data_IF_063630486665
#
_entry.id   IF_063630486665
#
_cell.length_a   1.000
_cell.length_b   1.000
_cell.length_c   1.000
_cell.angle_alpha   90.00
_cell.angle_beta   90.00
_cell.angle_gamma   90.00
#
_symmetry.space_group_name_H-M   'P 1'
#
loop_
_entity.id
_entity.type
_entity.pdbx_description
1 polymer ?
#
# COMPACT_ATOMS: atom_id res chain seq x y z
N UNK A 1 10.95 12.54 8.68
CA UNK A 1 12.05 12.69 7.16
C UNK A 1 12.97 11.39 7.56
N UNK A 2 13.44 10.78 6.76
CA UNK A 2 14.25 9.45 6.77
C UNK A 2 15.53 10.26 7.89
N UNK A 3 16.10 11.61 7.64
CA UNK A 3 17.44 11.59 7.89
C UNK A 3 17.04 11.83 9.78
N UNK A 4 16.03 12.02 10.53
CA UNK A 4 15.78 11.63 11.40
C UNK A 4 15.33 10.41 12.06
N UNK A 5 14.68 9.70 11.40
CA UNK A 5 13.64 8.38 11.96
C UNK A 5 15.03 7.76 12.31
N UNK A 6 14.67 6.99 13.58
CA UNK A 6 15.33 5.36 13.94
C UNK A 6 14.85 4.75 12.96
N UNK A 7 15.93 3.34 12.89
CA UNK A 7 15.84 2.38 11.80
C UNK A 7 15.25 1.34 12.60
N UNK A 8 14.35 1.58 13.58
CA UNK A 8 13.41 0.98 15.02
C UNK A 8 12.01 0.76 13.94
N UNK A 9 11.52 2.15 13.45
CA UNK A 9 10.67 2.67 12.74
C UNK A 9 10.51 1.56 11.58
N UNK A 10 11.82 1.52 10.43
CA UNK A 10 10.97 0.84 9.83
C UNK A 10 11.18 -0.83 9.99
N UNK A 11 12.13 -1.33 11.01
CA UNK A 11 12.07 -2.61 11.58
C UNK A 11 10.16 -2.99 11.78
N UNK A 12 9.37 -1.94 12.80
CA UNK A 12 8.11 -2.19 13.17
C UNK A 12 7.34 -2.25 12.33
N UNK A 13 7.53 -1.49 11.30
CA UNK A 13 6.49 -1.29 9.86
C UNK A 13 6.59 -2.30 9.08
N UNK A 14 7.51 -3.15 9.10
CA UNK A 14 8.00 -4.39 7.89
C UNK A 14 7.70 -5.29 8.92
N UNK A 15 7.42 -5.69 10.18
CA UNK A 15 7.06 -6.52 11.06
C UNK A 15 5.76 -6.81 10.75
N UNK A 16 5.14 -5.64 10.95
CA UNK A 16 3.66 -6.09 10.84
C UNK A 16 3.10 -6.16 9.26
N UNK A 17 3.83 -5.12 8.02
CA UNK A 17 3.44 -5.43 6.71
C UNK A 17 3.88 -6.40 5.91
N UNK A 18 5.26 -6.62 6.56
CA UNK A 18 5.48 -7.47 5.39
C UNK A 18 5.82 -8.93 6.19
N UNK A 19 6.87 -9.15 7.11
CA UNK A 19 6.74 -10.09 7.83
C UNK A 19 5.58 -11.12 8.45
N UNK A 20 5.01 -10.12 9.57
CA UNK A 20 3.63 -10.92 9.35
C UNK A 20 2.78 -11.65 8.12
N UNK A 21 2.62 -10.54 7.44
CA UNK A 21 1.85 -11.46 6.07
C UNK A 21 2.55 -12.75 5.69
N UNK A 22 3.66 -12.40 5.50
CA UNK A 22 4.62 -14.05 5.27
C UNK A 22 4.30 -15.15 5.80
N UNK A 23 4.29 -15.05 7.31
CA UNK A 23 4.05 -15.98 8.40
C UNK A 23 2.54 -16.21 8.37
N UNK A 24 1.54 -15.86 8.21
CA UNK A 24 0.13 -15.40 7.64
C UNK A 24 0.04 -16.83 6.63
N UNK A 25 0.74 -16.06 5.57
CA UNK A 25 0.86 -17.21 4.31
C UNK A 25 1.27 -18.41 4.65
N UNK A 26 2.55 -18.24 4.98
CA UNK A 26 3.00 -19.63 5.02
C UNK A 26 2.00 -20.89 6.29
N UNK A 27 1.48 -20.04 7.36
CA UNK A 27 0.89 -20.61 8.01
C UNK A 27 -0.25 -22.08 7.03
N UNK A 28 -0.99 -20.90 6.21
CA UNK A 28 -2.08 -21.78 5.67
C UNK A 28 -1.75 -22.25 3.78
N UNK A 29 -0.18 -22.45 3.90
CA UNK A 29 -0.12 -22.92 2.14
C UNK A 29 -0.13 -23.91 1.90
N UNK A 30 0.20 -25.14 2.98
CA UNK A 30 0.00 -26.53 2.49
C UNK A 30 -1.71 -26.73 2.90
N UNK A 31 -2.55 -26.22 3.58
CA UNK A 31 -3.65 -25.98 3.62
C UNK A 31 -4.37 -25.98 2.02
N UNK A 32 -3.80 -24.99 1.49
CA UNK A 32 -4.45 -24.48 0.52
C UNK A 32 -3.95 -25.28 -0.64
N UNK A 33 -2.55 -26.05 -0.35
CA UNK A 33 -2.15 -26.85 -1.45
C UNK A 33 -3.15 -28.41 -1.40
N UNK A 34 -3.11 -28.42 -0.67
CA UNK A 34 -3.85 -29.50 -0.16
C UNK A 34 -5.02 -30.01 -0.66
N UNK A 35 -5.98 -28.89 -0.39
CA UNK A 35 -7.21 -29.01 -0.20
C UNK A 35 -7.69 -28.30 -2.18
N UNK A 36 -6.80 -27.58 -2.95
CA UNK A 36 -6.99 -28.05 -4.48
C UNK A 36 -7.04 -29.24 -5.02
N UNK A 37 -6.34 -30.17 -4.38
CA UNK A 37 -6.87 -31.76 -4.85
C UNK A 37 -8.21 -31.94 -4.98
N UNK A 38 -9.08 -30.76 -4.09
CA UNK A 38 -10.67 -31.34 -4.61
C UNK A 38 -11.25 -30.01 -5.67
N UNK A 39 -10.57 -30.10 -6.61
CA UNK A 39 -10.93 -28.98 -7.41
C UNK A 39 -11.41 -27.56 -6.67
N UNK A 40 -10.63 -27.47 -5.82
CA UNK A 40 -11.14 -26.10 -4.81
C UNK A 40 -10.04 -24.81 -5.87
N UNK A 41 -11.03 -24.17 -6.24
CA UNK A 41 -10.13 -22.80 -6.53
C UNK A 41 -9.60 -21.66 -5.82
N UNK A 42 -8.29 -22.19 -5.02
CA UNK A 42 -8.18 -21.09 -4.24
C UNK A 42 -7.16 -20.10 -3.99
N UNK A 43 -7.19 -18.88 -3.24
CA UNK A 43 -7.10 -17.94 -3.92
C UNK A 43 -6.35 -17.32 -2.26
N UNK A 44 -5.08 -16.58 -2.95
CA UNK A 44 -4.68 -15.63 -1.88
C UNK A 44 -5.01 -14.23 -2.10
N UNK A 45 -5.53 -13.64 -1.42
CA UNK A 45 -5.62 -11.92 -2.02
C UNK A 45 -4.85 -11.16 -0.47
N UNK A 46 -3.77 -10.57 -0.99
CA UNK A 46 -3.16 -9.84 -0.10
C UNK A 46 -3.15 -8.19 -0.42
N UNK A 47 -3.36 -7.22 0.97
CA UNK A 47 -4.20 -5.85 0.69
C UNK A 47 -2.62 -5.32 0.60
N UNK A 48 -2.00 -4.88 -0.49
CA UNK A 48 -0.83 -4.25 -0.73
C UNK A 48 -1.60 -2.52 -0.56
N UNK A 49 -0.79 -1.65 -1.23
CA UNK A 49 -1.51 -0.14 -1.34
C UNK A 49 -0.73 0.58 -2.85
N UNK A 50 -1.84 1.78 -3.48
CA UNK A 50 -0.73 2.61 -4.47
C UNK A 50 0.45 2.91 -3.90
N UNK A 51 0.82 2.81 -2.59
CA UNK A 51 2.07 3.42 -2.00
C UNK A 51 2.96 2.28 -2.51
N UNK A 52 3.05 1.06 -2.84
CA UNK A 52 3.86 0.14 -3.05
C UNK A 52 4.04 0.09 -4.65
N UNK A 53 3.71 1.01 -4.94
CA UNK A 53 4.30 1.71 -6.68
C UNK A 53 4.61 2.86 -6.67
N UNK A 54 4.36 3.93 -5.53
CA UNK A 54 5.39 5.14 -5.37
C UNK A 54 5.00 5.96 -4.25
N UNK A 55 6.15 6.33 -4.13
CA UNK A 55 7.04 6.76 -2.79
C UNK A 55 6.46 8.11 -2.71
N UNK A 56 6.09 8.66 -1.62
CA UNK A 56 6.38 10.13 -0.74
C UNK A 56 6.99 10.50 0.44
N UNK A 57 7.86 11.79 0.53
CA UNK A 57 8.44 11.81 1.16
C UNK A 57 6.96 11.92 2.65
N UNK A 58 8.35 11.89 3.37
CA UNK A 58 7.98 11.32 5.32
C UNK A 58 7.29 9.97 5.70
N UNK A 59 6.95 9.25 4.74
CA UNK A 59 6.53 7.87 4.83
C UNK A 59 7.17 6.71 4.29
N UNK A 60 8.45 6.62 4.71
CA UNK A 60 9.24 5.53 3.89
C UNK A 60 9.33 4.77 4.32
N UNK A 61 9.37 4.42 5.73
CA UNK A 61 9.14 3.00 6.27
C UNK A 61 7.72 2.03 5.99
N UNK A 62 6.94 2.44 5.72
CA UNK A 62 5.35 2.56 5.12
C UNK A 62 5.68 2.15 3.67
N UNK A 63 6.06 3.15 3.03
CA UNK A 63 5.82 3.00 1.34
C UNK A 63 7.01 1.91 1.01
N UNK A 64 8.16 1.56 1.71
CA UNK A 64 8.86 0.19 1.30
C UNK A 64 8.79 -0.75 1.68
N UNK A 65 7.76 -0.75 3.14
CA UNK A 65 7.49 -2.37 3.49
C UNK A 65 5.98 -2.66 1.78
N UNK A 66 5.29 -1.98 1.93
CA UNK A 66 4.43 -2.01 0.57
C UNK A 66 5.27 -1.89 -0.97
N UNK A 67 6.19 -1.86 -1.42
CA UNK A 67 7.38 -1.97 -1.94
C UNK A 67 7.86 -3.47 -2.00
N UNK A 68 7.80 -3.42 -0.74
CA UNK A 68 8.84 -4.93 -0.30
C UNK A 68 7.18 -6.09 -1.27
N UNK A 69 6.22 -6.10 -0.25
CA UNK A 69 5.17 -6.87 -0.76
C UNK A 69 4.51 -7.26 -1.87
N UNK A 70 5.09 -5.52 -3.14
CA UNK A 70 4.90 -6.02 -4.25
C UNK A 70 5.81 -6.88 -5.28
N UNK A 71 6.71 -7.01 -4.49
CA UNK A 71 8.15 -8.20 -5.04
C UNK A 71 7.61 -9.49 -4.70
N UNK A 72 7.23 -9.73 -3.18
CA UNK A 72 7.08 -10.77 -2.75
C UNK A 72 5.79 -11.57 -3.56
N UNK A 73 5.24 -10.88 -3.34
CA UNK A 73 3.23 -11.03 -4.25
C UNK A 73 3.61 -11.68 -5.81
N UNK A 74 4.61 -11.15 -6.21
CA UNK A 74 4.82 -11.69 -7.49
C UNK A 74 5.46 -12.90 -7.47
N UNK A 75 6.66 -12.87 -6.32
CA UNK A 75 7.20 -13.95 -6.70
C UNK A 75 6.00 -15.51 -5.93
N UNK A 76 5.51 -15.20 -5.13
CA UNK A 76 4.39 -16.18 -4.62
C UNK A 76 3.85 -16.50 -5.83
N UNK A 77 2.73 -15.53 -6.51
CA UNK A 77 2.33 -15.77 -7.19
C UNK A 77 2.85 -16.66 -8.84
N UNK A 78 4.29 -16.63 -8.93
CA UNK A 78 4.79 -17.67 -10.10
C UNK A 78 5.22 -18.61 -9.31
N UNK A 79 5.50 -19.02 -8.13
CA UNK A 79 6.01 -20.39 -7.19
C UNK A 79 4.41 -20.95 -7.12
N UNK A 80 3.36 -20.46 -7.37
CA UNK A 80 2.10 -20.85 -6.79
C UNK A 80 1.45 -21.84 -8.23
N UNK A 81 1.95 -21.26 -9.16
CA UNK A 81 1.33 -21.98 -10.59
C UNK A 81 1.56 -23.42 -10.82
N UNK A 82 2.43 -23.65 -10.18
CA UNK A 82 2.82 -25.36 -9.59
C UNK A 82 1.19 -25.37 -9.27
N UNK A 83 0.82 -25.32 -8.32
CA UNK A 83 -0.33 -25.88 -7.70
C UNK A 83 -1.86 -24.74 -8.00
N UNK A 84 -2.05 -24.38 -9.17
CA UNK A 84 -2.77 -23.73 -9.81
C UNK A 84 -4.14 -22.85 -8.53
N UNK A 85 -2.89 -21.81 -7.55
CA UNK A 85 -3.39 -21.09 -6.72
C UNK A 85 -3.36 -19.51 -7.78
N UNK A 86 -4.29 -19.15 -7.53
CA UNK A 86 -4.14 -17.47 -7.80
C UNK A 86 -3.85 -16.86 -6.35
N UNK A 87 -2.44 -15.78 -6.85
CA UNK A 87 -2.18 -14.73 -5.73
C UNK A 87 -2.91 -13.43 -6.40
N UNK A 88 -3.54 -12.46 -5.59
CA UNK A 88 -3.94 -11.19 -5.80
C UNK A 88 -3.66 -10.27 -5.14
N UNK A 89 -3.16 -9.24 -5.37
CA UNK A 89 -2.75 -7.94 -4.99
C UNK A 89 -3.77 -6.83 -5.19
N UNK A 90 -4.52 -6.74 -3.75
CA UNK A 90 -5.56 -5.15 -4.19
C UNK A 90 -4.18 -4.40 -3.52
N UNK A 91 -4.62 -3.09 -4.15
CA UNK A 91 -3.78 -1.37 -4.30
C UNK A 91 -4.84 -0.78 -3.75
N UNK A 92 -5.28 -0.49 -2.61
CA UNK A 92 -6.15 0.71 -2.01
C UNK A 92 -5.57 2.05 -2.04
N UNK A 93 -6.20 2.93 -3.04
CA UNK A 93 -5.50 4.36 -2.22
C UNK A 93 -6.16 4.85 -0.94
N UNK A 94 -6.64 6.10 -0.96
CA UNK A 94 -7.65 6.43 0.41
C UNK A 94 -8.39 6.12 0.80
N UNK A 95 -8.50 5.35 2.06
CA UNK A 95 -9.86 5.17 2.18
C UNK A 95 -10.25 5.29 4.31
N UNK A 96 -11.37 5.99 3.78
CA UNK A 96 -12.17 6.39 5.10
C UNK A 96 -12.29 5.64 6.26
N UNK A 97 -11.25 5.24 7.24
CA UNK A 97 -11.09 4.51 8.44
C UNK A 97 -10.61 4.59 9.69
N UNK A 98 -10.95 4.45 11.10
CA UNK A 98 -10.59 5.07 11.50
C UNK A 98 -9.09 5.08 12.41
N UNK A 99 -8.51 4.80 11.44
CA UNK A 99 -7.15 4.47 11.52
C UNK A 99 -6.28 5.70 11.52
N UNK A 100 -7.37 7.11 10.55
CA UNK A 100 -6.96 8.24 10.65
C UNK A 100 -7.02 9.39 11.83
N UNK A 101 -7.69 8.70 12.64
CA UNK A 101 -8.00 9.36 14.06
C UNK A 101 -6.66 8.76 15.11
N UNK A 102 -5.94 8.15 14.57
CA UNK A 102 -4.70 8.30 15.16
C UNK A 102 -3.24 8.86 14.81
N UNK A 103 -3.74 9.64 13.74
CA UNK A 103 -2.39 10.31 12.96
C UNK A 103 -2.82 11.44 13.98
N UNK A 104 -1.49 11.61 14.73
CA UNK A 104 -1.19 12.67 15.82
C UNK A 104 -1.16 14.34 15.20
N UNK A 105 -1.62 14.98 15.93
CA UNK A 105 -2.13 16.12 15.52
C UNK A 105 -0.71 16.67 15.66
N UNK A 106 -0.25 17.36 14.04
CA UNK A 106 0.47 18.14 13.09
C UNK A 106 1.35 18.86 14.04
N UNK A 107 1.13 19.45 15.01
CA UNK A 107 1.52 20.42 16.36
C UNK A 107 2.23 19.46 17.26
N UNK A 108 2.12 17.98 17.43
CA UNK A 108 3.21 16.97 18.62
C UNK A 108 3.90 16.28 17.66
N UNK A 109 4.47 16.92 15.85
CA UNK A 109 4.98 15.89 15.18
C UNK A 109 6.55 16.69 15.63
N UNK A 110 7.26 15.79 16.50
CA UNK A 110 8.68 16.10 16.99
C UNK A 110 9.91 16.36 16.02
N UNK A 111 9.16 16.47 14.68
CA UNK A 111 10.16 17.01 13.43
C UNK A 111 10.03 18.36 12.78
N UNK A 112 8.64 19.36 13.49
CA UNK A 112 8.59 20.69 12.89
C UNK A 112 9.77 21.97 13.49
N UNK A 113 10.64 21.13 14.49
CA UNK A 113 11.53 22.35 14.90
C UNK A 113 12.75 21.88 13.73
N UNK A 114 12.55 21.39 12.73
CA UNK A 114 13.93 21.01 11.79
C UNK A 114 13.69 21.16 10.07
N UNK A 115 14.13 21.66 9.42
CA UNK A 115 14.37 22.22 8.11
C UNK A 115 13.01 21.74 7.49
N UNK A 116 12.46 20.65 7.39
CA UNK A 116 11.45 19.96 7.14
C UNK A 116 10.00 20.24 7.35
N UNK A 117 9.75 21.38 8.56
CA UNK A 117 8.46 22.03 9.12
C UNK A 117 7.42 21.90 7.91
N UNK A 118 7.85 23.40 7.27
CA UNK A 118 6.58 24.05 6.19
C UNK A 118 6.40 22.24 5.44
N UNK A 119 7.51 21.55 4.81
CA UNK A 119 7.11 20.69 4.09
C UNK A 119 5.96 20.00 4.78
N UNK A 120 6.21 19.11 6.16
CA UNK A 120 5.47 18.12 7.02
C UNK A 120 4.47 19.30 6.91
N UNK A 121 4.15 20.30 7.31
CA UNK A 121 2.70 21.15 7.62
C UNK A 121 1.75 20.74 6.16
N UNK A 122 2.74 21.03 4.82
CA UNK A 122 2.06 21.27 3.80
C UNK A 122 1.11 19.23 3.04
N UNK A 123 2.32 18.69 3.77
CA UNK A 123 2.07 17.20 3.46
C UNK A 123 1.18 16.84 4.42
N UNK A 124 0.67 17.01 5.79
CA UNK A 124 -0.41 16.50 6.70
C UNK A 124 -1.31 17.08 5.62
N UNK A 125 -1.44 18.95 5.70
CA UNK A 125 -2.52 19.32 5.19
C UNK A 125 -3.20 18.56 3.81
N UNK A 126 -2.42 18.64 2.73
CA UNK A 126 -2.49 17.92 1.65
C UNK A 126 -3.22 16.46 1.34
N UNK A 127 -2.73 15.55 2.54
CA UNK A 127 -2.72 14.14 2.94
C UNK A 127 -4.30 13.66 3.53
N UNK A 128 -4.69 14.82 4.18
CA UNK A 128 -5.65 14.80 5.20
C UNK A 128 -6.75 15.17 4.41
N UNK A 129 -6.65 16.29 3.55
CA UNK A 129 -7.60 16.77 2.64
C UNK A 129 -7.79 15.78 1.97
N UNK A 130 -7.17 15.07 0.70
CA UNK A 130 -6.89 13.98 -0.17
C UNK A 130 -7.75 12.68 0.17
N UNK A 131 -8.17 12.44 2.08
CA UNK A 131 -8.71 11.11 2.45
C UNK A 131 -9.99 11.42 2.72
N UNK A 132 -10.22 12.93 3.26
CA UNK A 132 -11.75 13.24 3.70
C UNK A 132 -12.37 13.33 2.31
N UNK A 133 -11.92 14.21 1.37
CA UNK A 133 -12.54 14.90 -0.06
C UNK A 133 -12.69 13.45 -0.98
N UNK A 134 -12.06 12.61 -0.94
CA UNK A 134 -11.54 11.55 -1.92
C UNK A 134 -11.53 10.11 -1.53
N UNK A 135 -11.56 10.08 -0.25
CA UNK A 135 -11.23 8.46 0.65
C UNK A 135 -12.83 7.91 0.00
N UNK A 136 -12.37 6.52 -0.46
CA UNK A 136 -13.28 5.54 -0.42
C UNK A 136 -13.73 5.22 0.74
N UNK A 137 -15.00 4.25 1.15
CA UNK A 137 -15.33 3.64 2.01
C UNK A 137 -15.00 2.53 2.36
N UNK A 138 -14.82 1.62 3.38
CA UNK A 138 -14.09 0.62 3.63
C UNK A 138 -14.77 -0.85 2.73
N UNK A 139 -16.09 -0.97 2.99
CA UNK A 139 -16.88 -1.53 2.50
C UNK A 139 -16.92 -1.56 0.95
N UNK A 140 -15.97 -0.59 0.15
CA UNK A 140 -15.87 -0.71 -1.57
C UNK A 140 -14.20 -1.83 -1.66
N UNK A 141 -13.61 -2.33 -0.42
CA UNK A 141 -12.73 -3.11 -0.71
C UNK A 141 -13.41 -4.48 -0.08
N UNK A 142 -14.25 -4.65 0.68
CA UNK A 142 -15.06 -5.84 0.91
C UNK A 142 -15.57 -6.37 0.10
N UNK A 143 -16.69 -5.09 -1.05
CA UNK A 143 -16.74 -5.70 -2.29
C UNK A 143 -16.08 -6.16 -3.35
N UNK A 144 -14.92 -6.05 -3.38
CA UNK A 144 -14.08 -6.39 -4.09
C UNK A 144 -13.55 -7.63 -3.51
N UNK A 145 -13.37 -7.64 -2.99
CA UNK A 145 -12.96 -8.98 -2.44
C UNK A 145 -13.57 -10.28 -2.47
N UNK A 146 -14.96 -10.07 -2.32
CA UNK A 146 -15.97 -10.99 -3.25
C UNK A 146 -16.11 -10.80 -4.24
N UNK A 147 -15.62 -10.14 -5.09
CA UNK A 147 -15.65 -10.11 -6.54
C UNK A 147 -14.72 -11.33 -7.35
N UNK A 148 -13.37 -10.68 -6.06
CA UNK A 148 -12.19 -11.79 -6.36
C UNK A 148 -12.03 -12.84 -6.24
N UNK A 149 -13.15 -13.32 -5.01
CA UNK A 149 -13.27 -14.52 -4.53
C UNK A 149 -14.65 -15.46 -5.85
N UNK A 150 -15.41 -14.70 -6.29
CA UNK A 150 -16.17 -15.01 -7.34
C UNK A 150 -15.64 -15.54 -8.53
N UNK A 151 -14.51 -14.83 -9.23
CA UNK A 151 -13.85 -14.74 -10.40
C UNK A 151 -13.58 -15.63 -10.34
N UNK A 152 -13.76 -16.60 -11.58
CA UNK A 152 -12.98 -18.08 -11.79
C UNK A 152 -11.34 -17.58 -12.67
N UNK A 153 -11.03 -16.46 -12.98
CA UNK A 153 -9.15 -15.98 -13.41
C UNK A 153 -9.47 -14.60 -13.05
N UNK A 154 -9.23 -14.18 -11.73
CA UNK A 154 -8.83 -12.78 -11.40
C UNK A 154 -7.27 -12.14 -11.88
N UNK A 155 -7.85 -10.72 -11.91
CA UNK A 155 -6.77 -10.27 -11.83
C UNK A 155 -5.76 -10.45 -11.13
N UNK A 156 -4.02 -10.47 -12.06
CA UNK A 156 -2.93 -10.21 -10.69
C UNK A 156 -3.05 -9.11 -9.51
N UNK A 157 -3.57 -8.08 -9.93
CA UNK A 157 -3.98 -6.27 -9.41
C UNK A 157 -5.18 -6.02 -9.53
N UNK A 158 -5.69 -5.26 -8.70
CA UNK A 158 -6.78 -4.56 -8.84
C UNK A 158 -6.16 -3.37 -8.20
N UNK A 159 -6.46 -1.95 -8.54
CA UNK A 159 -6.21 -0.81 -7.63
C UNK A 159 -7.39 -0.42 -7.57
N UNK A 160 -7.94 0.29 -6.15
CA UNK A 160 -8.49 0.68 -5.56
C UNK A 160 -8.62 2.12 -5.22
N UNK A 161 -8.59 3.09 -6.19
CA UNK A 161 -8.37 4.42 -5.83
C UNK A 161 -9.28 5.50 -6.41
N UNK A 162 -9.94 6.78 -5.88
CA UNK A 162 -10.75 7.87 -6.43
C UNK A 162 -9.34 8.69 -7.81
N UNK A 163 -10.44 8.32 -8.79
CA UNK A 163 -9.61 9.37 -10.05
C UNK A 163 -8.11 8.63 -10.38
N UNK A 164 -8.19 7.10 -10.46
CA UNK A 164 -7.96 5.96 -11.06
C UNK A 164 -6.13 6.84 -12.29
N UNK A 165 -7.17 7.21 -12.82
CA UNK A 165 -5.88 7.78 -14.48
C UNK A 165 -4.51 8.59 -13.56
N UNK A 166 -5.53 9.92 -12.60
CA UNK A 166 -4.16 11.04 -12.09
C UNK A 166 -3.76 10.53 -10.88
N UNK A 167 -3.97 9.39 -10.12
CA UNK A 167 -3.65 8.98 -8.64
C UNK A 167 -2.90 7.70 -8.86
N UNK A 168 -2.97 6.96 -9.80
CA UNK A 168 -2.06 6.18 -10.33
C UNK A 168 -1.29 5.94 -11.56
N UNK A 169 -2.16 5.63 -12.68
CA UNK A 169 -1.66 5.70 -14.27
C UNK A 169 -0.68 6.86 -14.48
N UNK A 170 -1.45 7.90 -14.50
CA UNK A 170 -0.58 9.14 -15.28
C UNK A 170 1.45 9.24 -14.12
N UNK A 171 1.40 9.64 -13.15
CA UNK A 171 2.34 9.26 -12.00
C UNK A 171 3.28 8.00 -12.44
N UNK A 172 2.63 7.32 -13.19
CA UNK A 172 3.10 5.90 -13.06
C UNK A 172 3.77 6.14 -14.52
N UNK A 173 3.66 6.98 -16.20
CA UNK A 173 4.53 6.90 -16.60
C UNK A 173 5.38 8.15 -16.80
N UNK A 174 5.77 9.33 -15.25
CA UNK A 174 6.11 10.43 -15.62
C UNK A 174 7.92 9.95 -15.64
N UNK A 175 8.24 10.47 -15.92
CA UNK A 175 9.73 9.99 -15.53
C UNK A 175 9.97 10.55 -14.00
N UNK A 176 11.00 10.27 -13.53
CA UNK A 176 10.88 10.31 -11.54
C UNK A 176 11.48 11.48 -11.63
N UNK A 177 12.42 12.12 -12.67
CA UNK A 177 12.94 13.29 -12.32
C UNK A 177 11.26 14.78 -12.19
N UNK A 178 10.96 14.30 -12.73
CA UNK A 178 9.68 15.11 -13.01
C UNK A 178 8.76 15.26 -12.15
N UNK A 179 8.28 13.98 -11.78
CA UNK A 179 8.00 13.39 -10.13
C UNK A 179 8.46 14.32 -9.41
N UNK A 180 9.85 14.45 -9.24
CA UNK A 180 10.01 14.56 -7.83
C UNK A 180 9.98 16.29 -8.50
N UNK A 181 9.86 16.88 -8.68
CA UNK A 181 9.74 18.27 -9.48
C UNK A 181 8.65 18.92 -9.22
N UNK A 182 7.82 17.69 -9.50
CA UNK A 182 5.94 18.39 -9.10
C UNK A 182 5.96 17.99 -7.48
N UNK A 183 6.19 16.72 -6.93
CA UNK A 183 6.35 16.93 -5.36
C UNK A 183 7.04 17.62 -4.48
N UNK A 184 8.66 17.68 -4.85
CA UNK A 184 9.49 18.93 -4.61
C UNK A 184 8.36 20.15 -4.32
N UNK A 185 8.09 20.74 -5.55
CA UNK A 185 6.97 22.42 -5.78
C UNK A 185 5.56 22.22 -4.40
N UNK A 186 5.12 21.01 -4.81
CA UNK A 186 4.05 20.35 -3.79
C UNK A 186 4.05 20.67 -2.49
N UNK A 187 5.38 20.75 -2.09
CA UNK A 187 5.45 20.10 -0.75
C UNK A 187 6.38 21.38 0.01
N UNK A 188 7.05 22.03 -1.55
CA UNK A 188 8.16 23.18 -0.78
C UNK A 188 9.28 22.61 -0.15
N UNK A 189 9.92 21.74 -0.67
CA UNK A 189 11.39 20.85 -0.80
C UNK A 189 12.31 21.52 -1.62
N UNK A 190 11.71 22.12 -2.73
CA UNK A 190 12.46 23.28 -3.80
C UNK A 190 11.81 24.45 -4.21
#
# INVERSE_FOLDING_TARGET
PVRYLDVNHFREQFEVNFFGLIEVTKCFLDLLIESNKYKMKNKIINVGSISGKRSYPFVAPYTSSKHALEGFNDALRRELLLHEIDVVLLEPGPIKTPIWDKVPNIEDNPFLNTEYENSLRRFNKGYLKAIEADGYPPSIIGEKVVEIMQTNKPKTRYVITPKIFKNYYIPGFLPDRLVDKLIGKMLGLI
#
